data_IF_110333553420
#
_entry.id   IF_110333553420
#
_cell.length_a   1.000
_cell.length_b   1.000
_cell.length_c   1.000
_cell.angle_alpha   90.00
_cell.angle_beta   90.00
_cell.angle_gamma   90.00
#
_symmetry.space_group_name_H-M   'P 1'
#
loop_
_entity.id
_entity.type
_entity.pdbx_description
1 polymer ?
#
# COMPACT_ATOMS: atom_id res chain seq x y z
N UNK A 1 -13.84 -4.61 -5.24
CA UNK A 1 -12.60 -4.35 -4.28
C UNK A 1 -12.18 -3.41 -4.55
N UNK A 2 -11.38 -2.36 -3.03
CA UNK A 2 -10.75 -1.52 -3.19
C UNK A 2 -9.36 -1.11 -3.29
N UNK A 3 -8.44 -0.49 -3.86
CA UNK A 3 -6.69 -0.35 -3.53
C UNK A 3 -6.89 0.43 -2.60
N UNK A 4 -6.08 0.09 -1.35
CA UNK A 4 -6.26 1.23 -0.25
C UNK A 4 -4.32 1.56 -0.27
N UNK A 5 -3.97 2.57 -0.50
CA UNK A 5 -3.11 3.11 -0.57
C UNK A 5 -2.34 3.55 0.54
N UNK A 6 -1.94 2.98 1.52
CA UNK A 6 -0.69 3.39 2.87
C UNK A 6 0.15 4.04 2.52
N UNK A 7 1.08 5.19 3.59
CA UNK A 7 2.34 5.24 4.19
C UNK A 7 2.83 4.27 4.82
N UNK A 8 3.84 4.03 4.51
CA UNK A 8 4.47 3.56 5.86
C UNK A 8 6.08 3.96 5.83
N UNK A 9 6.71 3.67 7.02
CA UNK A 9 8.35 3.81 7.41
C UNK A 9 8.88 2.54 7.80
N UNK A 10 10.18 2.40 7.19
CA UNK A 10 11.02 1.27 7.62
C UNK A 10 11.65 1.88 9.20
N UNK A 11 11.69 1.36 9.82
CA UNK A 11 12.44 2.37 10.89
C UNK A 11 13.96 2.48 11.34
N UNK A 12 14.22 1.17 10.83
CA UNK A 12 15.69 0.29 10.71
C UNK A 12 16.68 1.62 9.49
N UNK A 13 15.93 1.72 8.13
CA UNK A 13 16.46 1.98 7.10
C UNK A 13 15.95 3.84 7.49
N UNK A 14 15.24 4.00 7.94
CA UNK A 14 14.95 5.52 8.15
C UNK A 14 14.07 6.32 7.14
N UNK A 15 13.81 5.25 6.23
CA UNK A 15 13.05 5.30 4.47
C UNK A 15 11.32 5.30 4.62
N UNK A 16 10.84 6.00 3.95
CA UNK A 16 9.64 6.30 4.21
C UNK A 16 8.84 5.46 2.64
N UNK A 17 7.85 5.27 2.72
CA UNK A 17 7.70 4.41 1.53
C UNK A 17 5.83 4.39 0.98
N UNK A 18 5.64 4.30 0.03
CA UNK A 18 4.01 4.18 -0.27
C UNK A 18 3.52 2.54 -0.92
N UNK A 19 2.69 2.18 -0.17
CA UNK A 19 2.11 0.74 -0.69
C UNK A 19 0.54 0.50 -0.52
N UNK A 20 0.21 -0.13 -1.94
CA UNK A 20 -0.89 -0.32 -2.11
C UNK A 20 -1.55 -1.75 -1.81
N UNK A 21 -2.63 -2.18 -1.38
CA UNK A 21 -3.33 -3.44 -1.07
C UNK A 21 -5.11 -3.40 -1.57
N UNK A 22 -5.06 -4.32 -2.25
CA UNK A 22 -6.39 -4.75 -2.54
C UNK A 22 -7.12 -5.58 -1.53
N UNK A 23 -8.12 -4.56 -0.86
CA UNK A 23 -8.80 -5.71 0.11
C UNK A 23 -10.69 -5.03 -0.02
N UNK A 24 -11.63 -5.51 0.41
CA UNK A 24 -12.53 -5.51 0.63
C UNK A 24 -13.22 -3.80 1.35
N UNK A 25 -12.55 -4.13 2.63
CA UNK A 25 -12.50 -3.03 3.74
C UNK A 25 -11.06 -2.17 4.05
N UNK A 26 -11.46 -0.97 4.48
CA UNK A 26 -9.73 -0.32 5.00
C UNK A 26 -9.24 -1.22 6.06
N UNK A 27 -10.09 -1.76 7.42
CA UNK A 27 -9.64 -2.75 8.51
C UNK A 27 -8.85 -4.07 8.00
N UNK A 28 -9.49 -4.40 6.52
CA UNK A 28 -9.02 -5.62 6.01
C UNK A 28 -7.46 -5.36 5.40
N UNK A 29 -7.31 -4.17 4.74
CA UNK A 29 -6.58 -3.40 4.40
C UNK A 29 -5.37 -3.30 5.10
N UNK A 30 -5.58 -2.78 6.06
CA UNK A 30 -4.52 -2.39 7.64
C UNK A 30 -4.40 -3.66 8.24
N UNK A 31 -5.06 -4.64 8.07
CA UNK A 31 -4.44 -5.95 8.66
C UNK A 31 -3.20 -6.40 7.48
N UNK A 32 -3.60 -6.36 6.38
CA UNK A 32 -2.80 -6.75 5.22
C UNK A 32 -1.40 -6.07 4.99
N UNK A 33 -1.20 -4.53 5.38
CA UNK A 33 -0.58 -3.92 4.89
C UNK A 33 0.66 -4.29 5.23
N UNK A 34 0.72 -4.29 6.74
CA UNK A 34 2.02 -4.71 7.53
C UNK A 34 2.80 -5.86 7.05
N UNK A 35 2.67 -7.28 7.04
CA UNK A 35 3.09 -8.20 6.28
C UNK A 35 3.58 -8.20 5.25
N UNK A 36 2.80 -7.30 4.17
CA UNK A 36 2.82 -7.02 2.71
C UNK A 36 4.68 -6.24 2.56
N UNK A 37 4.32 -5.06 3.49
CA UNK A 37 5.41 -4.29 3.69
C UNK A 37 7.22 -4.71 4.12
N UNK A 38 6.60 -5.59 4.99
CA UNK A 38 7.43 -6.06 6.05
C UNK A 38 8.53 -7.54 5.04
N UNK A 39 7.42 -7.86 4.13
CA UNK A 39 8.34 -8.86 3.01
C UNK A 39 8.70 -8.24 2.11
N UNK A 40 8.03 -6.95 1.71
CA UNK A 40 9.13 -6.20 0.26
C UNK A 40 9.97 -5.91 0.46
N UNK A 41 9.77 -4.95 1.89
CA UNK A 41 11.04 -4.45 2.00
C UNK A 41 12.71 -5.38 3.13
N UNK A 42 11.88 -6.57 3.01
CA UNK A 42 12.63 -7.61 3.58
C UNK A 42 13.35 -6.88 5.29
N UNK A 43 12.22 -6.53 5.64
CA UNK A 43 12.70 -6.42 7.29
C UNK A 43 11.36 -6.96 8.29
N UNK A 44 11.34 -6.84 9.34
CA UNK A 44 10.77 -7.48 10.30
C UNK A 44 9.29 -6.25 10.14
N UNK A 45 8.07 -7.22 11.04
CA UNK A 45 7.08 -6.73 11.28
C UNK A 45 6.68 -4.94 12.23
N UNK A 46 7.54 -5.43 13.13
CA UNK A 46 7.86 -4.20 14.34
C UNK A 46 8.97 -3.46 13.85
N UNK A 47 9.82 -3.56 12.65
CA UNK A 47 10.46 -2.50 12.36
C UNK A 47 9.52 -1.82 10.78
N UNK A 48 8.58 -1.84 10.77
CA UNK A 48 7.45 -1.72 9.89
C UNK A 48 6.44 -1.00 10.32
N UNK A 49 6.47 1.04 10.41
CA UNK A 49 5.24 1.48 11.11
C UNK A 49 4.63 2.13 10.08
N UNK A 50 3.30 1.67 10.02
CA UNK A 50 2.23 1.87 9.40
C UNK A 50 1.55 3.05 9.87
N UNK A 51 1.56 4.05 8.03
CA UNK A 51 1.30 5.40 8.82
C UNK A 51 -0.14 5.71 8.37
N UNK A 52 -0.46 7.18 7.60
CA UNK A 52 -1.82 7.89 7.10
C UNK A 52 -2.50 6.81 6.05
N UNK A 53 -3.28 6.61 5.90
CA UNK A 53 -3.91 5.97 4.94
C UNK A 53 -3.96 7.40 3.22
N UNK A 54 -3.36 7.35 2.58
CA UNK A 54 -3.40 8.37 1.97
C UNK A 54 -4.54 8.35 0.15
N UNK A 55 -4.98 6.90 0.17
CA UNK A 55 -5.74 7.06 -0.71
C UNK A 55 -6.46 6.03 -1.05
N UNK A 56 -7.94 5.84 -1.25
CA UNK A 56 -8.80 5.05 -1.51
C UNK A 56 -9.20 4.95 -2.90
N UNK A 57 -9.10 3.85 -4.03
CA UNK A 57 -8.80 4.12 -5.36
C UNK A 57 -10.17 2.93 -5.54
N UNK A 58 -11.37 3.26 -5.69
CA UNK A 58 -12.47 1.76 -6.13
C UNK A 58 -11.38 1.15 -7.15
N UNK A 59 -11.31 -0.39 -7.42
CA UNK A 59 -11.04 -1.25 -7.92
C UNK A 59 -12.32 -1.04 -8.89
N UNK A 60 -12.70 -0.15 -9.51
CA UNK A 60 -13.58 -0.72 -10.90
C UNK A 60 -12.64 -0.78 -11.68
N UNK A 61 -12.47 -1.78 -12.47
CA UNK A 61 -12.17 -2.21 -14.31
C UNK A 61 -11.98 -0.93 -14.85
N UNK A 62 -11.31 0.25 -14.80
CA UNK A 62 -11.57 1.46 -15.36
C UNK A 62 -9.67 1.16 -16.05
N UNK A 63 -9.63 0.39 -17.11
CA UNK A 63 -8.56 0.04 -17.86
C UNK A 63 -8.66 1.36 -19.06
N UNK A 64 -7.89 2.17 -18.57
CA UNK A 64 -7.10 3.67 -19.12
C UNK A 64 -6.39 3.45 -20.20
N UNK A 65 -6.69 2.93 -21.41
CA UNK A 65 -5.75 2.92 -23.18
C UNK A 65 -4.91 4.15 -22.49
N UNK A 66 -3.74 3.84 -22.39
CA UNK A 66 -2.65 4.96 -22.44
C UNK A 66 -3.04 4.76 -23.79
N UNK A 67 -4.06 5.90 -24.62
CA UNK A 67 -4.09 6.60 -25.78
C UNK A 67 -2.68 7.65 -25.49
N UNK A 68 -1.72 7.71 -26.02
CA UNK A 68 -1.04 8.71 -26.22
C UNK A 68 0.71 8.07 -25.93
N UNK A 69 1.25 7.37 -26.63
CA UNK A 69 2.77 7.79 -27.28
C UNK A 69 2.79 8.10 -28.68
N UNK A 70 2.96 9.69 -29.02
CA UNK A 70 3.50 9.98 -29.69
C UNK A 70 4.73 10.13 -30.09
#
# INVERSE_FOLDING_TARGET
MNRYLFQYEVLSLKKEGEFSVVAQSEEEAASQILARVADIEFTDEDDVKIGKLIKVIEAKDHYYECEGCT
#
